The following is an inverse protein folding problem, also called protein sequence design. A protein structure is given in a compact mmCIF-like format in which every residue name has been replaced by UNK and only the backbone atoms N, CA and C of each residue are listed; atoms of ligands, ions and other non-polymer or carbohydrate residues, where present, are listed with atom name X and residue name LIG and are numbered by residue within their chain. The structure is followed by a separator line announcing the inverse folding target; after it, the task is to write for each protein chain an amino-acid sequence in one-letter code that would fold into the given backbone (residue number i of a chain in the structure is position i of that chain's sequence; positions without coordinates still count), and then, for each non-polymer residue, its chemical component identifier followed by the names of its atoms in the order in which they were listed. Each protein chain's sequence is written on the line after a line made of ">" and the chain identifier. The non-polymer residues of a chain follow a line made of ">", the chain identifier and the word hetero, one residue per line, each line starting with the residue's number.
data_IF_636787964159
#
_entry.id   IF_636787964159
#
_cell.length_a   1.000
_cell.length_b   1.000
_cell.length_c   1.000
_cell.angle_alpha   90.00
_cell.angle_beta   90.00
_cell.angle_gamma   90.00
#
_symmetry.space_group_name_H-M   'P 1'
#
loop_
_entity.id
_entity.type
_entity.pdbx_description
1 polymer ?
#
# COMPACT_ATOMS: atom_id res chain seq x y z
N UNK A 1 -13.37 -45.43 12.42
CA UNK A 1 -12.78 -44.58 10.78
C UNK A 1 -11.80 -43.44 11.07
N UNK A 2 -10.79 -43.91 10.87
CA UNK A 2 -9.01 -43.37 11.11
C UNK A 2 -9.52 -41.95 10.04
N UNK A 3 -9.78 -40.86 10.84
CA UNK A 3 -8.95 -39.72 10.49
C UNK A 3 -8.07 -39.42 9.46
N UNK A 4 -7.54 -39.48 8.42
CA UNK A 4 -6.45 -39.05 7.61
C UNK A 4 -6.24 -37.96 7.60
N UNK A 5 -5.09 -37.79 7.58
CA UNK A 5 -4.61 -36.48 7.98
C UNK A 5 -4.17 -35.43 6.47
N UNK A 6 -4.58 -34.79 6.54
CA UNK A 6 -4.17 -33.90 4.92
C UNK A 6 -2.45 -33.45 4.64
N UNK A 7 -2.37 -33.90 3.36
CA UNK A 7 -1.10 -33.73 2.86
C UNK A 7 -0.61 -32.71 2.45
N UNK A 8 0.21 -32.34 2.19
CA UNK A 8 1.22 -31.10 1.39
C UNK A 8 0.20 -30.09 0.78
N UNK A 9 -0.04 -31.10 -0.60
CA UNK A 9 -1.19 -30.79 -1.52
C UNK A 9 -2.54 -30.37 -1.43
N UNK A 10 -3.01 -30.94 0.02
CA UNK A 10 -3.94 -30.74 0.18
C UNK A 10 -4.10 -29.24 1.00
N UNK A 11 -3.45 -29.05 1.58
CA UNK A 11 -2.99 -27.69 2.29
C UNK A 11 -2.27 -26.77 1.05
N UNK A 12 -1.99 -26.98 0.13
CA UNK A 12 -1.56 -25.76 -0.55
C UNK A 12 -2.19 -25.90 -1.59
N UNK A 13 -3.45 -26.70 -1.87
CA UNK A 13 -3.96 -26.43 -3.10
C UNK A 13 -5.70 -25.38 -2.17
N UNK A 14 -5.96 -25.64 -0.69
CA UNK A 14 -6.79 -25.39 -0.26
C UNK A 14 -7.37 -23.96 -0.16
N UNK A 15 -8.58 -23.40 -0.98
CA UNK A 15 -9.10 -21.97 -0.93
C UNK A 15 -10.09 -22.12 0.16
N UNK A 16 -9.79 -21.72 1.26
CA UNK A 16 -11.21 -21.43 2.14
C UNK A 16 -12.20 -20.68 1.38
N UNK A 17 -13.64 -21.32 1.66
CA UNK A 17 -14.65 -20.68 1.45
C UNK A 17 -15.01 -19.03 1.51
N UNK A 18 -15.08 -17.85 0.83
CA UNK A 18 -14.85 -16.63 1.49
C UNK A 18 -16.50 -16.65 1.45
N UNK A 19 -16.88 -16.46 2.91
CA UNK A 19 -18.05 -15.79 2.77
C UNK A 19 -18.00 -14.36 3.05
N UNK A 20 -18.84 -13.85 1.72
CA UNK A 20 -19.08 -12.39 2.00
C UNK A 20 -19.79 -11.83 2.73
N UNK A 21 -19.23 -10.78 3.50
CA UNK A 21 -19.90 -10.03 4.25
C UNK A 21 -20.98 -8.72 3.76
N UNK A 22 -21.78 -9.37 4.40
CA UNK A 22 -23.11 -8.18 3.46
C UNK A 22 -22.90 -6.67 3.96
N UNK A 23 -22.95 -5.99 2.92
CA UNK A 23 -22.68 -4.72 2.58
C UNK A 23 -20.88 -4.19 2.39
N UNK A 24 -19.90 -5.32 2.34
CA UNK A 24 -18.86 -4.83 2.20
C UNK A 24 -18.44 -3.49 1.09
N UNK A 25 -19.10 -3.62 -0.10
CA UNK A 25 -18.56 -2.94 -1.08
C UNK A 25 -19.22 -1.68 -0.48
N UNK A 26 -20.61 -1.59 0.12
CA UNK A 26 -20.88 0.13 0.64
C UNK A 26 -19.72 0.76 1.31
N UNK A 27 -19.22 -0.11 2.38
CA UNK A 27 -18.49 0.49 3.31
C UNK A 27 -17.26 0.68 2.69
N UNK A 28 -16.47 -0.32 1.96
CA UNK A 28 -15.52 0.84 1.04
C UNK A 28 -15.61 1.95 -0.17
N UNK A 29 -17.05 1.74 -0.72
CA UNK A 29 -17.33 3.26 -1.21
C UNK A 29 -17.36 4.13 -0.53
N UNK A 30 -17.80 3.99 0.80
CA UNK A 30 -17.87 5.43 1.85
C UNK A 30 -16.60 5.81 2.29
N UNK A 31 -16.47 4.54 2.93
CA UNK A 31 -14.65 5.23 2.94
C UNK A 31 -13.85 5.71 2.03
N UNK A 32 -13.78 5.18 0.63
CA UNK A 32 -12.93 6.04 0.00
C UNK A 32 -13.71 7.16 -0.43
N UNK A 33 -14.91 7.58 -0.49
CA UNK A 33 -15.59 8.97 -0.53
C UNK A 33 -14.92 10.14 0.48
N UNK A 34 -15.42 9.53 1.60
CA UNK A 34 -14.68 9.87 2.77
C UNK A 34 -13.30 10.88 2.39
N UNK A 35 -11.91 9.31 2.17
CA UNK A 35 -10.74 10.05 2.01
C UNK A 35 -10.92 10.97 0.91
N UNK A 36 -11.71 10.69 -0.35
CA UNK A 36 -11.61 11.77 -1.73
C UNK A 36 -11.70 13.30 -0.96
N UNK A 37 -12.37 13.72 -0.08
CA UNK A 37 -13.00 14.84 0.38
C UNK A 37 -11.13 15.91 1.13
N UNK A 38 -10.62 14.51 1.47
CA UNK A 38 -9.27 15.02 2.28
C UNK A 38 -8.12 15.26 1.13
N UNK A 39 -8.19 16.40 1.00
CA UNK A 39 -6.72 16.93 0.46
C UNK A 39 -5.43 16.60 0.89
N UNK A 40 -4.75 15.78 0.48
CA UNK A 40 -3.46 14.93 0.26
C UNK A 40 -2.51 15.68 0.62
N UNK A 41 -2.50 16.67 0.53
CA UNK A 41 -1.54 18.20 0.82
C UNK A 41 0.32 16.92 0.69
N UNK A 42 0.55 16.58 -0.08
CA UNK A 42 1.91 16.08 -0.15
C UNK A 42 2.74 16.76 -0.06
N UNK A 43 3.42 16.63 1.42
CA UNK A 43 4.71 17.19 1.04
C UNK A 43 5.89 16.37 0.97
N UNK A 44 7.03 17.17 0.22
CA UNK A 44 7.81 16.49 -0.17
C UNK A 44 9.40 16.70 -0.01
N UNK A 45 10.32 16.18 1.00
CA UNK A 45 11.43 16.92 1.48
C UNK A 45 13.09 15.96 1.11
N UNK A 46 13.35 16.58 -0.01
CA UNK A 46 15.10 16.07 -0.27
C UNK A 46 15.99 15.34 0.75
N UNK A 47 16.38 14.54 1.05
CA UNK A 47 17.27 14.33 1.89
C UNK A 47 18.76 14.30 1.18
N UNK A 48 19.39 15.70 1.64
CA UNK A 48 20.56 15.27 0.80
C UNK A 48 21.60 14.91 0.95
N UNK A 49 21.79 14.08 2.51
CA UNK A 49 22.81 13.47 2.99
C UNK A 49 22.67 12.05 2.34
N UNK A 50 22.03 11.35 1.80
CA UNK A 50 21.50 9.86 1.44
C UNK A 50 21.30 9.66 0.50
N UNK A 51 21.77 11.09 -0.99
CA UNK A 51 21.51 10.59 -2.16
C UNK A 51 22.44 9.88 -2.91
N UNK A 52 22.36 8.34 -2.73
CA UNK A 52 23.31 7.65 -3.89
C UNK A 52 23.96 8.48 -4.98
N UNK A 53 24.76 8.01 -5.56
CA UNK A 53 24.99 8.72 -6.91
C UNK A 53 23.83 8.98 -8.09
N UNK A 54 23.22 7.33 -8.23
CA UNK A 54 22.47 7.44 -9.33
C UNK A 54 20.75 7.50 -8.46
N UNK A 55 20.39 7.68 -7.68
CA UNK A 55 19.29 7.99 -6.72
C UNK A 55 19.21 9.11 -6.03
N UNK A 56 17.94 9.95 -5.94
CA UNK A 56 17.84 10.78 -5.00
C UNK A 56 16.75 10.05 -3.72
N UNK A 57 16.83 10.32 -2.76
CA UNK A 57 15.95 10.24 -1.70
C UNK A 57 15.17 11.22 -1.13
N UNK A 58 13.67 10.65 -1.19
CA UNK A 58 13.01 11.98 -0.27
C UNK A 58 11.94 11.32 0.61
N UNK A 59 12.26 12.42 1.36
CA UNK A 59 11.05 12.16 3.15
C UNK A 59 9.85 12.56 2.16
N UNK A 60 8.69 11.76 2.37
CA UNK A 60 7.63 11.97 1.77
C UNK A 60 6.32 12.19 3.00
N UNK A 61 5.42 13.29 3.23
CA UNK A 61 4.19 13.17 4.16
C UNK A 61 2.78 13.38 3.26
N UNK A 62 1.88 13.27 3.79
CA UNK A 62 0.19 13.23 3.29
C UNK A 62 -0.62 12.93 4.40
N UNK A 63 -1.74 13.55 3.91
CA UNK A 63 -2.79 13.25 4.56
C UNK A 63 -3.68 11.94 4.37
N UNK A 64 -4.14 11.28 5.40
CA UNK A 64 -4.56 10.29 5.84
C UNK A 64 -6.38 10.78 6.40
N UNK A 65 -6.82 9.46 6.71
CA UNK A 65 -8.42 9.27 7.38
C UNK A 65 -8.36 9.99 8.42
N UNK A 66 -9.18 10.58 8.86
CA UNK A 66 -8.97 10.98 10.45
C UNK A 66 -8.30 12.11 10.65
N UNK A 67 -7.56 12.77 9.85
CA UNK A 67 -6.48 13.57 10.15
C UNK A 67 -5.09 13.14 10.65
N UNK A 68 -4.58 12.01 10.29
CA UNK A 68 -3.64 11.30 10.41
C UNK A 68 -3.10 11.60 9.03
N UNK A 69 -1.30 11.82 9.87
CA UNK A 69 -0.10 11.98 8.61
C UNK A 69 0.20 11.03 8.55
N UNK A 70 0.06 10.05 7.17
CA UNK A 70 1.61 9.57 6.78
C UNK A 70 2.93 9.85 6.12
N UNK A 71 3.52 9.03 6.71
CA UNK A 71 5.21 9.31 6.41
C UNK A 71 5.75 8.33 5.89
N UNK A 72 6.75 8.07 4.56
CA UNK A 72 7.29 7.49 3.62
C UNK A 72 8.36 8.19 2.82
N UNK A 73 8.90 7.01 2.48
CA UNK A 73 10.22 7.23 1.62
C UNK A 73 10.28 7.28 0.16
N UNK A 74 10.41 8.21 -0.97
CA UNK A 74 10.36 7.92 -2.23
C UNK A 74 11.95 8.20 -2.63
N UNK A 75 12.20 6.95 -3.35
CA UNK A 75 12.84 7.04 -3.98
C UNK A 75 13.24 7.03 -5.24
N UNK A 76 13.87 8.05 -6.41
CA UNK A 76 13.62 8.40 -7.37
C UNK A 76 15.13 8.01 -8.15
N UNK A 77 14.67 7.39 -9.33
CA UNK A 77 16.26 7.38 -9.90
C UNK A 77 16.55 8.57 -10.73
N UNK A 78 17.93 8.74 -10.74
CA UNK A 78 18.45 9.68 -11.29
C UNK A 78 17.76 9.95 -13.28
N UNK A 79 17.61 9.00 -14.02
CA UNK A 79 17.92 8.33 -15.34
C UNK A 79 16.54 9.91 -15.28
N UNK A 80 16.86 10.02 -16.81
CA UNK A 80 16.19 11.27 -17.65
C UNK A 80 14.48 10.40 -18.28
N UNK A 81 13.63 10.44 -17.88
CA UNK A 81 12.51 10.48 -18.30
C UNK A 81 11.16 9.78 -17.12
N UNK A 82 9.97 9.05 -18.09
CA UNK A 82 9.06 8.33 -17.07
C UNK A 82 9.62 7.54 -16.56
N UNK A 83 10.09 7.03 -14.95
CA UNK A 83 10.19 5.94 -14.34
C UNK A 83 8.89 4.84 -14.08
N UNK A 84 8.75 3.40 -14.22
CA UNK A 84 7.68 2.91 -13.29
C UNK A 84 7.76 3.42 -11.77
N UNK A 85 6.28 3.17 -11.50
CA UNK A 85 6.34 3.44 -9.87
C UNK A 85 6.27 1.85 -9.18
N UNK A 86 6.66 2.11 -8.22
CA UNK A 86 6.68 0.64 -7.16
C UNK A 86 5.60 1.26 -5.47
N UNK A 87 4.57 0.82 -5.19
CA UNK A 87 4.28 1.35 -4.19
C UNK A 87 4.26 0.09 -3.17
N UNK A 88 5.13 0.07 -2.31
CA UNK A 88 5.95 -0.70 -1.12
C UNK A 88 5.07 -0.16 0.03
N UNK A 89 4.05 -1.04 0.72
CA UNK A 89 3.07 -1.46 1.82
C UNK A 89 4.01 -2.22 3.27
#
# INVERSE_FOLDING_TARGET
>A
MASRKPTFDDCYQAMPEVKPIRGLDKFWQDAILALKRLPVEPHQKLVLKKSFGKESLSDISFQSIGGTVIQGQLFLPRRRGRAPVVIHF
#
